data_IF_883830816461
#
_entry.id   IF_883830816461
#
_cell.length_a   1.000
_cell.length_b   1.000
_cell.length_c   1.000
_cell.angle_alpha   90.00
_cell.angle_beta   90.00
_cell.angle_gamma   90.00
#
_symmetry.space_group_name_H-M   'P 1'
#
loop_
_entity.id
_entity.type
_entity.pdbx_description
1 polymer ?
#
# COMPACT_ATOMS: atom_id res chain seq x y z
N UNK A 1 -43.40 -19.62 26.89
CA UNK A 1 -42.02 -20.33 26.92
C UNK A 1 -41.60 -19.95 25.11
N UNK A 2 -40.31 -18.69 25.27
CA UNK A 2 -40.39 -18.59 23.56
C UNK A 2 -39.04 -17.98 23.66
N UNK A 3 -37.94 -18.72 24.58
CA UNK A 3 -36.74 -18.11 24.98
C UNK A 3 -35.14 -18.90 24.04
N UNK A 4 -35.78 -20.41 24.36
CA UNK A 4 -34.39 -21.15 23.72
C UNK A 4 -34.11 -21.02 22.74
N UNK A 5 -35.13 -21.29 21.36
CA UNK A 5 -35.14 -20.85 20.09
C UNK A 5 -34.21 -19.38 19.60
N UNK A 6 -34.39 -18.53 20.30
CA UNK A 6 -34.35 -16.71 20.17
C UNK A 6 -32.56 -16.98 20.41
N UNK A 7 -31.87 -17.68 21.37
CA UNK A 7 -30.97 -17.93 21.46
C UNK A 7 -29.94 -19.07 20.72
N UNK A 8 -30.57 -20.21 20.29
CA UNK A 8 -30.58 -20.81 19.38
C UNK A 8 -29.57 -20.07 18.42
N UNK A 9 -30.75 -19.36 17.83
CA UNK A 9 -30.87 -18.32 16.61
C UNK A 9 -29.35 -17.90 16.55
N UNK A 10 -29.40 -16.48 17.32
CA UNK A 10 -28.43 -16.08 18.28
C UNK A 10 -26.72 -16.59 18.08
N UNK A 11 -26.38 -17.76 18.47
CA UNK A 11 -25.61 -18.52 18.71
C UNK A 11 -25.00 -18.96 17.18
N UNK A 12 -26.15 -19.47 16.10
CA UNK A 12 -25.90 -20.01 15.65
C UNK A 12 -25.71 -18.81 14.13
N UNK A 13 -26.10 -17.50 14.70
CA UNK A 13 -25.56 -16.38 13.53
C UNK A 13 -24.31 -15.59 14.22
N UNK A 14 -23.61 -16.43 15.14
CA UNK A 14 -22.45 -15.57 15.59
C UNK A 14 -21.56 -16.75 15.34
N UNK A 15 -21.54 -17.90 15.53
CA UNK A 15 -20.88 -19.02 14.47
C UNK A 15 -20.74 -18.60 12.92
N UNK A 16 -21.54 -18.28 12.66
CA UNK A 16 -21.76 -18.61 11.06
C UNK A 16 -20.95 -16.93 10.77
N UNK A 17 -20.84 -15.93 11.61
CA UNK A 17 -19.96 -14.78 11.17
C UNK A 17 -18.77 -15.27 11.66
N UNK A 18 -18.10 -15.87 12.41
CA UNK A 18 -16.72 -16.52 12.26
C UNK A 18 -16.09 -17.34 11.99
N UNK A 19 -17.12 -18.06 10.80
CA UNK A 19 -16.97 -18.78 9.10
C UNK A 19 -16.09 -17.74 7.94
N UNK A 20 -16.69 -16.56 8.61
CA UNK A 20 -16.57 -15.80 6.89
C UNK A 20 -14.98 -15.38 6.69
N UNK A 21 -14.12 -16.12 5.58
CA UNK A 21 -13.03 -15.59 5.46
C UNK A 21 -12.47 -14.45 5.59
N UNK A 22 -11.57 -13.71 6.67
CA UNK A 22 -11.27 -12.64 6.10
C UNK A 22 -10.58 -12.53 5.38
N UNK A 23 -11.82 -11.73 4.36
CA UNK A 23 -11.19 -11.33 2.45
C UNK A 23 -10.35 -9.95 2.96
N UNK A 24 -9.37 -10.88 3.18
CA UNK A 24 -8.01 -9.54 2.98
C UNK A 24 -8.17 -8.77 1.56
N UNK A 25 -8.22 -7.37 2.01
CA UNK A 25 -8.44 -6.50 0.36
C UNK A 25 -7.07 -7.30 -0.42
N UNK A 26 -7.27 -7.26 -1.89
CA UNK A 26 -5.93 -7.04 -2.69
C UNK A 26 -4.82 -6.56 -2.70
N UNK A 27 -3.68 -6.52 -2.11
CA UNK A 27 -2.70 -5.00 -2.64
C UNK A 27 -2.68 -5.00 -4.17
N UNK A 28 -3.14 -3.18 -4.62
CA UNK A 28 -2.97 -2.55 -5.44
C UNK A 28 -2.31 -3.15 -6.93
N UNK A 29 -2.61 -3.67 -8.06
CA UNK A 29 -2.21 -4.41 -9.11
C UNK A 29 -2.28 -6.08 -8.40
N UNK A 30 -2.57 -6.38 -7.92
CA UNK A 30 -2.50 -7.98 -7.73
C UNK A 30 -4.16 -8.48 -7.46
N UNK A 31 -4.71 -9.48 -8.52
CA UNK A 31 -5.97 -10.14 -8.42
C UNK A 31 -6.13 -10.53 -6.89
N UNK A 32 -7.46 -11.08 -6.03
CA UNK A 32 -7.49 -11.50 -5.05
C UNK A 32 -7.03 -13.19 -5.07
N UNK A 33 -6.49 -13.68 -4.40
CA UNK A 33 -6.40 -14.84 -4.17
C UNK A 33 -4.82 -15.56 -4.71
N UNK A 34 -4.05 -14.99 -5.36
CA UNK A 34 -2.47 -14.98 -5.82
C UNK A 34 -2.17 -15.45 -4.70
N UNK A 35 -1.15 -16.19 -4.54
CA UNK A 35 -0.25 -17.23 -3.73
C UNK A 35 0.86 -16.13 -3.98
N UNK A 36 2.16 -15.66 -2.58
CA UNK A 36 3.14 -15.27 -2.80
C UNK A 36 3.86 -15.40 -3.96
N UNK A 37 3.69 -16.82 -4.49
CA UNK A 37 4.34 -17.40 -5.65
C UNK A 37 4.27 -16.48 -7.10
N UNK A 38 3.00 -16.50 -7.17
CA UNK A 38 2.76 -15.74 -8.57
C UNK A 38 3.32 -14.39 -8.44
N UNK A 39 3.73 -13.63 -7.32
CA UNK A 39 4.41 -12.41 -7.38
C UNK A 39 6.04 -13.09 -7.83
N UNK A 40 6.41 -14.29 -7.32
CA UNK A 40 8.08 -15.08 -7.55
C UNK A 40 8.36 -15.07 -9.01
N UNK A 41 7.15 -15.71 -9.79
CA UNK A 41 6.83 -16.56 -11.38
C UNK A 41 7.25 -14.83 -11.92
N UNK A 42 6.80 -14.07 -11.38
CA UNK A 42 6.32 -12.60 -12.43
C UNK A 42 7.85 -11.34 -12.61
N UNK A 43 8.53 -11.58 -11.24
CA UNK A 43 9.53 -10.59 -11.06
C UNK A 43 10.93 -11.26 -10.83
N UNK A 44 11.30 -12.40 -11.36
CA UNK A 44 12.17 -13.54 -11.13
C UNK A 44 13.64 -12.68 -11.66
N UNK A 45 13.51 -11.30 -12.78
CA UNK A 45 14.31 -10.44 -13.31
C UNK A 45 14.96 -9.45 -12.54
N UNK A 46 14.72 -9.05 -11.15
CA UNK A 46 15.02 -8.46 -10.16
C UNK A 46 15.92 -8.95 -8.92
N UNK A 47 17.28 -9.48 -8.94
CA UNK A 47 18.50 -9.70 -8.56
C UNK A 47 18.06 -8.63 -7.00
N UNK A 48 17.85 -9.11 -5.79
CA UNK A 48 18.69 -7.98 -4.76
C UNK A 48 17.08 -8.12 -3.92
N UNK A 49 15.79 -8.28 -4.11
CA UNK A 49 15.52 -8.02 -2.50
C UNK A 49 14.94 -9.56 -2.18
N UNK A 50 14.51 -9.91 -1.21
CA UNK A 50 14.32 -10.71 0.07
C UNK A 50 13.02 -11.28 -0.84
N UNK A 51 13.26 -12.22 -1.12
CA UNK A 51 12.31 -13.73 -1.48
C UNK A 51 10.68 -13.01 -0.32
N UNK A 52 10.45 -12.63 0.44
CA UNK A 52 9.72 -12.50 1.69
C UNK A 52 8.59 -11.21 1.74
N UNK A 53 9.37 -10.29 1.19
CA UNK A 53 8.48 -9.18 1.10
C UNK A 53 8.39 -8.34 -0.34
N UNK A 54 7.19 -8.85 -0.70
CA UNK A 54 6.98 -8.61 -2.29
C UNK A 54 6.18 -6.85 -2.06
N UNK A 55 6.16 -6.13 -2.62
CA UNK A 55 5.17 -4.90 -2.62
C UNK A 55 5.34 -4.45 -4.07
N UNK A 56 4.28 -4.24 -4.13
CA UNK A 56 3.66 -3.14 -5.66
C UNK A 56 4.36 -1.43 -5.00
N UNK A 57 4.62 -0.99 -5.84
CA UNK A 57 4.84 0.49 -6.27
C UNK A 57 4.19 1.02 -7.41
N UNK A 58 2.68 2.00 -6.76
CA UNK A 58 2.19 2.89 -7.47
C UNK A 58 2.98 4.20 -7.54
N UNK A 59 3.84 4.81 -8.56
CA UNK A 59 4.57 6.09 -8.60
C UNK A 59 2.98 6.58 -9.27
N UNK A 60 2.71 7.94 -8.49
CA UNK A 60 1.61 8.47 -9.15
C UNK A 60 1.88 9.51 -9.30
N UNK A 61 1.11 10.82 -9.96
CA UNK A 61 1.43 11.89 -10.05
C UNK A 61 1.15 13.01 -9.17
N UNK A 62 0.39 13.12 -7.93
CA UNK A 62 -0.15 13.87 -6.94
C UNK A 62 0.22 12.58 -5.15
N UNK A 63 -0.23 11.46 -5.39
CA UNK A 63 0.21 10.09 -4.08
C UNK A 63 0.93 9.32 -5.08
N UNK A 64 2.08 8.51 -4.42
CA UNK A 64 2.25 7.33 -5.05
C UNK A 64 1.60 6.25 -3.55
N UNK A 65 1.80 5.03 -3.84
CA UNK A 65 1.16 4.08 -3.15
C UNK A 65 1.77 2.84 -2.87
N UNK A 66 2.37 2.14 -2.06
CA UNK A 66 3.06 1.17 -2.07
C UNK A 66 2.26 -0.01 -1.16
N UNK A 67 1.89 -1.19 -1.83
CA UNK A 67 1.01 -1.98 -1.55
C UNK A 67 1.55 -3.57 -1.43
N UNK A 68 1.60 -4.24 -0.29
CA UNK A 68 2.13 -5.99 -0.55
C UNK A 68 1.46 -6.41 0.86
N UNK A 69 2.49 -7.74 1.00
CA UNK A 69 1.99 -8.69 2.24
C UNK A 69 3.09 -8.43 2.75
N UNK A 70 2.65 -8.55 3.93
CA UNK A 70 3.99 -8.36 5.13
C UNK A 70 3.39 -8.10 6.30
N UNK A 71 3.94 -8.58 7.62
CA UNK A 71 3.32 -8.50 9.02
C UNK A 71 3.81 -8.89 9.98
N UNK A 72 4.61 -8.29 10.93
CA UNK A 72 5.66 -8.72 12.11
C UNK A 72 5.37 -10.26 12.35
N UNK A 73 3.39 -10.63 12.61
CA UNK A 73 2.71 -11.46 12.79
C UNK A 73 1.98 -12.22 11.87
N UNK A 74 1.61 -11.54 10.92
CA UNK A 74 1.43 -12.46 9.36
C UNK A 74 2.04 -11.84 8.19
N UNK A 75 2.77 -12.74 8.11
CA UNK A 75 3.16 -12.61 6.25
C UNK A 75 1.86 -12.40 5.49
N UNK A 76 0.66 -12.49 5.62
CA UNK A 76 -0.66 -13.07 4.55
C UNK A 76 -1.28 -11.40 4.69
N UNK A 77 -1.07 -10.85 5.72
CA UNK A 77 -1.90 -9.56 5.78
C UNK A 77 -1.15 -8.73 5.03
N UNK A 78 -2.59 -8.08 4.17
CA UNK A 78 -2.16 -6.87 2.91
C UNK A 78 -2.17 -5.51 3.93
N UNK A 79 -1.08 -4.76 3.23
CA UNK A 79 -1.27 -2.92 3.56
C UNK A 79 -1.17 -2.52 2.46
N UNK A 80 -1.69 -1.49 2.67
CA UNK A 80 -1.21 -0.15 1.59
C UNK A 80 -0.86 0.95 2.27
N UNK A 81 0.00 1.81 1.97
CA UNK A 81 0.23 2.75 1.92
C UNK A 81 -0.05 4.13 1.31
N UNK A 82 -0.05 4.95 1.00
CA UNK A 82 0.30 6.23 0.24
C UNK A 82 0.30 7.67 0.39
N UNK A 83 1.24 7.78 0.25
CA UNK A 83 2.15 8.77 0.51
C UNK A 83 2.22 10.41 -0.68
N UNK A 84 2.26 11.47 -0.68
CA UNK A 84 2.22 12.45 -1.60
C UNK A 84 3.27 12.24 -2.28
N UNK A 85 3.76 12.21 -3.86
CA UNK A 85 4.81 12.72 -4.63
C UNK A 85 5.13 14.38 -4.48
N UNK A 86 5.92 13.74 -2.94
CA UNK A 86 6.51 15.39 -3.11
C UNK A 86 7.43 15.60 -2.14
N UNK A 87 8.56 15.84 -2.74
CA UNK A 87 9.93 15.67 -2.48
C UNK A 87 10.27 17.65 -2.07
N UNK A 88 10.56 17.85 -0.90
CA UNK A 88 11.32 19.02 -0.52
C UNK A 88 13.34 19.04 0.11
N UNK A 89 13.93 20.19 -0.64
CA UNK A 89 15.26 20.33 -0.63
C UNK A 89 15.39 21.44 0.81
N UNK A 90 16.10 20.62 1.85
CA UNK A 90 16.19 21.68 3.10
C UNK A 90 17.55 22.00 3.37
N UNK A 91 18.54 22.65 4.13
CA UNK A 91 19.53 22.50 4.36
C UNK A 91 20.45 21.42 5.20
N UNK A 92 19.42 21.13 5.98
CA UNK A 92 18.95 19.69 6.63
C UNK A 92 19.40 18.13 5.86
N UNK A 93 18.63 18.19 4.48
CA UNK A 93 18.69 16.91 3.84
C UNK A 93 17.31 16.97 2.87
N UNK A 94 16.50 16.14 2.77
CA UNK A 94 15.54 15.74 2.03
C UNK A 94 14.00 15.71 2.73
N UNK A 95 13.04 16.24 2.83
CA UNK A 95 11.71 15.71 3.19
C UNK A 95 10.85 15.40 2.08
N UNK A 96 10.09 14.12 2.39
CA UNK A 96 9.15 13.57 1.62
C UNK A 96 8.15 13.59 1.68
N UNK A 97 6.63 13.36 1.27
CA UNK A 97 5.45 13.09 1.62
C UNK A 97 4.56 14.31 2.32
N UNK A 98 3.73 14.17 2.98
CA UNK A 98 3.38 15.12 3.95
C UNK A 98 4.32 16.08 4.17
N UNK A 99 5.84 15.44 5.62
CA UNK A 99 6.37 17.11 5.26
C UNK A 99 7.00 17.87 4.22
N UNK A 100 7.51 17.56 3.24
CA UNK A 100 7.74 18.14 1.93
C UNK A 100 6.38 19.22 1.74
N UNK A 101 5.42 18.39 1.43
CA UNK A 101 4.12 19.28 1.61
C UNK A 101 3.86 20.76 2.19
N UNK A 102 4.01 20.34 4.04
CA UNK A 102 4.01 21.23 5.06
C UNK A 102 5.13 22.37 5.21
N UNK A 103 6.91 21.75 4.47
CA UNK A 103 7.49 22.54 4.44
C UNK A 103 7.24 23.75 3.01
N UNK A 104 6.82 23.08 2.18
CA UNK A 104 6.35 24.52 0.75
C UNK A 104 5.02 25.10 1.12
N UNK A 105 4.40 24.95 2.33
CA UNK A 105 3.94 25.67 3.03
C UNK A 105 4.49 26.90 3.58
N UNK A 106 5.59 27.11 4.26
CA UNK A 106 5.94 27.79 5.23
C UNK A 106 7.57 28.41 4.52
N UNK A 107 7.72 27.28 2.99
CA UNK A 107 8.93 27.76 2.39
C UNK A 107 8.92 27.55 0.43
N UNK A 108 7.92 28.73 -0.05
CA UNK A 108 7.37 28.33 -1.15
C UNK A 108 8.50 28.30 -2.31
N UNK A 109 9.03 27.21 -3.10
CA UNK A 109 9.96 27.11 -4.32
C UNK A 109 10.99 25.94 -4.25
N UNK A 110 10.88 25.72 -2.80
CA UNK A 110 11.96 24.71 -2.20
C UNK A 110 11.20 23.25 -2.11
N UNK A 111 10.01 22.94 -2.90
CA UNK A 111 9.63 21.61 -2.81
C UNK A 111 9.37 21.32 -4.61
N UNK A 112 9.12 20.36 -4.77
CA UNK A 112 9.03 19.94 -6.46
C UNK A 112 8.09 18.81 -6.07
N UNK A 113 7.26 18.76 -6.82
CA UNK A 113 5.46 17.72 -7.20
C UNK A 113 5.33 17.89 -8.82
N UNK A 114 4.52 16.74 -9.23
CA UNK A 114 4.37 16.48 -10.27
C UNK A 114 5.30 16.04 -11.10
N UNK A 115 6.52 16.23 -10.73
CA UNK A 115 7.56 14.79 -11.53
C UNK A 115 7.69 13.91 -11.89
N UNK A 116 6.69 13.29 -11.86
CA UNK A 116 5.93 12.29 -12.74
C UNK A 116 5.50 12.10 -14.50
N UNK A 117 5.29 13.87 -14.26
CA UNK A 117 4.95 13.89 -15.60
C UNK A 117 5.80 13.98 -16.83
N UNK A 118 6.93 14.43 -16.13
CA UNK A 118 8.45 14.76 -16.72
C UNK A 118 9.25 13.27 -16.81
N UNK A 119 9.16 12.96 -16.56
CA UNK A 119 10.12 11.18 -16.12
C UNK A 119 9.63 10.89 -17.98
N UNK A 120 11.38 10.36 -18.79
CA UNK A 120 10.85 10.00 -19.92
C UNK A 120 10.95 11.48 -20.85
N UNK A 121 10.88 12.32 -20.34
CA UNK A 121 10.77 13.49 -21.19
C UNK A 121 12.31 14.30 -21.51
N UNK A 122 12.61 14.50 -22.98
CA UNK A 122 14.01 15.00 -22.99
C UNK A 122 13.93 16.43 -23.18
N UNK A 123 15.27 17.06 -22.13
CA UNK A 123 14.99 18.75 -22.36
C UNK A 123 15.32 19.35 -23.72
N UNK A 124 15.65 19.70 -24.55
CA UNK A 124 15.65 20.28 -25.47
C UNK A 124 16.20 21.68 -25.00
N UNK A 125 17.83 21.53 -25.15
CA UNK A 125 18.50 22.93 -24.87
C UNK A 125 19.01 23.65 -25.78
#
# INVERSE_FOLDING_TARGET
AARPVLYHLGVLLFLAMGLLPASGAAAFGLPRGVSPAYCANEFLQYQGISQNEKAAIHLGNTKSCIAGYGGRLDPYTAYQLCIPSWVAFTHNGTLVGEAAINHAAVSPGTAVSGFKRLLGIRQDL
#
